data_IF_369609209314
#
_entry.id   IF_369609209314
#
_cell.length_a   1.000
_cell.length_b   1.000
_cell.length_c   1.000
_cell.angle_alpha   90.00
_cell.angle_beta   90.00
_cell.angle_gamma   90.00
#
_symmetry.space_group_name_H-M   'P 1'
#
loop_
_entity.id
_entity.type
_entity.pdbx_description
1 polymer ?
#
# COMPACT_ATOMS: atom_id res chain seq x y z
N UNK A 1 0.40 17.12 -4.95
CA UNK A 1 0.12 15.55 -5.21
C UNK A 1 -0.19 14.95 -3.71
N UNK A 2 -0.87 13.51 -4.08
CA UNK A 2 -2.17 12.90 -2.99
C UNK A 2 -1.41 11.92 -2.02
N UNK A 3 -0.21 11.79 -1.97
CA UNK A 3 0.88 10.93 -1.08
C UNK A 3 2.28 11.83 -0.70
N UNK A 4 2.79 10.82 0.28
CA UNK A 4 4.35 11.68 0.95
C UNK A 4 5.14 11.18 0.48
N UNK A 5 5.24 9.34 0.32
CA UNK A 5 5.82 8.12 -0.05
C UNK A 5 5.46 7.35 -1.14
N UNK A 6 6.44 6.53 -1.61
CA UNK A 6 6.01 5.89 -2.79
C UNK A 6 6.99 4.57 -2.40
N UNK A 7 5.76 3.50 -2.99
CA UNK A 7 7.30 2.12 -2.61
C UNK A 7 6.50 1.38 -3.88
N UNK A 8 7.73 1.14 -4.97
CA UNK A 8 7.28 0.33 -6.45
C UNK A 8 7.57 -1.32 -5.64
N UNK A 9 6.45 -2.08 -5.87
CA UNK A 9 6.22 -3.03 -5.36
C UNK A 9 6.08 -4.17 -6.45
N UNK A 10 6.34 -3.82 -7.49
CA UNK A 10 6.09 -4.83 -8.94
C UNK A 10 7.05 -5.79 -8.85
N UNK A 11 6.50 -7.14 -9.29
CA UNK A 11 7.21 -8.03 -9.42
C UNK A 11 7.76 -9.11 -8.80
N UNK A 12 7.04 -8.28 -7.07
CA UNK A 12 6.72 -9.37 -6.08
C UNK A 12 5.62 -9.75 -5.88
N UNK A 13 5.95 -10.79 -4.90
CA UNK A 13 4.48 -11.86 -4.72
C UNK A 13 3.98 -11.71 -3.41
N UNK A 14 2.62 -12.05 -3.10
CA UNK A 14 2.50 -12.66 -1.66
C UNK A 14 3.34 -12.99 -0.93
N UNK A 15 3.76 -12.76 0.81
CA UNK A 15 3.37 -11.30 1.08
C UNK A 15 4.16 -10.03 0.91
N UNK A 16 4.93 -9.99 -0.22
CA UNK A 16 6.19 -9.12 -0.02
C UNK A 16 5.53 -7.44 0.03
N UNK A 17 4.37 -7.45 -1.07
CA UNK A 17 4.31 -6.45 -1.44
C UNK A 17 3.71 -5.48 -0.21
N UNK A 18 2.51 -6.51 0.56
CA UNK A 18 2.45 -5.65 1.82
C UNK A 18 3.24 -5.89 3.20
N UNK A 19 4.16 -6.63 3.22
CA UNK A 19 5.50 -6.63 4.41
C UNK A 19 6.22 -5.15 3.44
N UNK A 20 6.11 -4.74 2.43
CA UNK A 20 7.12 -3.32 1.97
C UNK A 20 6.55 -2.02 2.66
N UNK A 21 5.63 -2.03 1.91
CA UNK A 21 4.27 -1.08 2.13
C UNK A 21 4.54 -1.25 4.14
N UNK A 22 4.27 -2.14 4.91
CA UNK A 22 4.02 -2.19 5.96
C UNK A 22 5.46 -1.41 6.68
N UNK A 23 6.95 -2.23 6.16
CA UNK A 23 8.07 -1.66 6.34
C UNK A 23 8.52 0.23 6.08
N UNK A 24 7.70 0.78 5.20
CA UNK A 24 7.79 1.91 4.37
C UNK A 24 6.78 3.04 5.51
N UNK A 25 5.31 2.38 5.80
CA UNK A 25 4.93 2.68 6.62
C UNK A 25 5.21 3.07 8.25
N UNK A 26 6.03 2.53 8.40
CA UNK A 26 6.89 2.62 9.72
C UNK A 26 7.33 4.02 10.05
N UNK A 27 8.11 4.71 8.79
CA UNK A 27 8.91 5.59 8.54
C UNK A 27 7.73 7.10 8.65
N UNK A 28 6.53 6.89 8.37
CA UNK A 28 5.85 7.66 7.85
C UNK A 28 5.01 8.25 9.68
N UNK A 29 5.16 9.73 9.71
CA UNK A 29 4.34 9.89 10.35
C UNK A 29 2.49 9.76 10.77
N UNK A 30 1.80 10.00 11.59
CA UNK A 30 0.25 9.67 11.33
C UNK A 30 -0.38 10.83 10.78
N UNK A 31 -1.15 10.18 9.93
CA UNK A 31 -1.91 11.01 8.73
C UNK A 31 -1.42 11.29 7.39
N UNK A 32 0.00 10.91 6.87
CA UNK A 32 1.23 10.92 5.94
C UNK A 32 0.52 9.66 5.27
N UNK A 33 0.39 9.95 3.79
CA UNK A 33 -0.20 8.73 2.55
C UNK A 33 0.71 7.91 2.07
N UNK A 34 0.67 6.75 2.43
CA UNK A 34 1.77 5.54 1.00
C UNK A 34 1.23 5.61 -0.06
N UNK A 35 2.18 5.81 -1.11
CA UNK A 35 1.39 5.19 -2.49
C UNK A 35 2.32 3.90 -2.80
N UNK A 36 1.45 2.70 -2.22
CA UNK A 36 2.16 1.43 -3.42
C UNK A 36 1.64 1.06 -4.80
N UNK A 37 2.27 0.45 -5.45
CA UNK A 37 2.70 -0.03 -6.47
C UNK A 37 2.51 -1.74 -6.59
N UNK A 38 1.96 -2.47 -7.11
CA UNK A 38 2.01 -3.84 -7.39
C UNK A 38 1.35 -4.49 -7.96
N UNK A 39 1.86 -5.97 -8.90
CA UNK A 39 1.06 -6.10 -9.89
C UNK A 39 0.61 -7.42 -9.41
N UNK A 40 1.19 -8.09 -8.15
CA UNK A 40 0.66 -9.42 -7.66
C UNK A 40 -0.94 -9.13 -7.89
N UNK A 41 -2.13 -10.44 -8.20
CA UNK A 41 -3.57 -10.61 -8.26
C UNK A 41 -3.75 -10.47 -6.86
N UNK A 42 -2.94 -11.25 -6.02
CA UNK A 42 -3.36 -11.64 -4.78
C UNK A 42 -3.27 -10.05 -3.54
N UNK A 43 -2.79 -8.49 -4.08
CA UNK A 43 -2.42 -7.83 -3.63
C UNK A 43 -3.88 -7.19 -3.48
N UNK A 44 -4.81 -7.42 -4.39
CA UNK A 44 -6.33 -6.95 -4.44
C UNK A 44 -6.76 -7.03 -3.08
N UNK A 45 -6.54 -8.44 -2.79
CA UNK A 45 -6.91 -9.08 -1.28
C UNK A 45 -6.20 -8.96 0.04
N UNK A 46 -5.05 -8.32 0.23
CA UNK A 46 -3.88 -8.46 0.63
C UNK A 46 -3.91 -7.10 1.20
N UNK A 47 -3.93 -6.61 -0.01
CA UNK A 47 -3.81 -4.91 0.94
C UNK A 47 -4.44 -4.30 1.57
N UNK A 48 -6.72 -4.35 1.47
CA UNK A 48 -7.34 -4.27 2.18
C UNK A 48 -6.97 -4.82 3.52
N UNK A 49 -6.89 -6.19 3.88
CA UNK A 49 -6.65 -6.87 4.65
C UNK A 49 -6.05 -6.61 5.64
N UNK A 50 -4.15 -5.94 4.75
CA UNK A 50 -2.99 -5.74 6.30
C UNK A 50 -4.22 -4.21 6.30
N UNK A 51 -4.54 -3.43 6.30
CA UNK A 51 -5.10 -2.01 6.10
C UNK A 51 -6.11 -2.24 7.04
N UNK A 52 -7.02 -3.00 7.14
CA UNK A 52 -7.97 -3.58 8.40
C UNK A 52 -6.92 -3.96 9.47
N UNK A 53 -6.60 -4.97 9.52
CA UNK A 53 -5.39 -5.55 10.31
C UNK A 53 -4.99 -4.46 11.29
N UNK A 54 -4.17 -3.89 10.30
CA UNK A 54 -3.25 -2.77 10.81
C UNK A 54 -3.67 -1.45 11.44
N UNK A 55 -5.23 -0.95 11.08
CA UNK A 55 -5.41 0.17 11.22
C UNK A 55 -5.54 1.19 10.63
N UNK A 56 -4.86 0.88 9.65
CA UNK A 56 -4.65 2.11 8.22
C UNK A 56 -5.78 2.34 7.69
N UNK A 57 -5.60 3.50 6.99
CA UNK A 57 -6.60 3.41 6.13
C UNK A 57 -6.69 3.31 4.91
N UNK A 58 -7.12 2.81 4.02
CA UNK A 58 -7.13 3.07 3.05
C UNK A 58 -8.11 3.62 1.70
N UNK A 59 -7.58 4.88 1.68
CA UNK A 59 -7.56 5.71 1.27
C UNK A 59 -7.97 6.26 -0.56
N UNK A 60 -7.48 5.15 -1.54
CA UNK A 60 -7.73 5.26 -2.74
C UNK A 60 -6.61 3.91 -3.10
N UNK A 61 -7.77 3.42 -4.65
CA UNK A 61 -7.48 2.60 -5.08
C UNK A 61 -7.66 2.26 -6.51
N UNK A 62 -6.19 1.73 -7.45
CA UNK A 62 -6.94 2.25 -8.96
C UNK A 62 -5.82 1.15 -9.61
N UNK A 63 -6.56 0.82 -10.95
CA UNK A 63 -5.97 -0.30 -11.17
C UNK A 63 -5.22 0.80 -12.52
N UNK A 64 -4.09 0.45 -13.22
CA UNK A 64 -3.29 0.87 -14.40
C UNK A 64 -3.28 -0.29 -15.13
N UNK A 65 -2.49 -0.15 -16.23
CA UNK A 65 -2.57 -1.63 -17.52
C UNK A 65 -1.62 -2.62 -16.81
N UNK A 66 -0.67 -2.22 -16.05
CA UNK A 66 0.39 -3.70 -15.74
C UNK A 66 0.43 -3.42 -14.02
N UNK A 67 -0.74 -2.74 -13.42
CA UNK A 67 0.07 -2.48 -11.81
C UNK A 67 -1.11 -1.99 -11.60
N UNK A 68 -1.48 -2.15 -9.66
CA UNK A 68 -2.11 -1.60 -9.14
C UNK A 68 -1.87 -0.83 -8.44
N UNK A 69 -2.76 0.44 -7.99
CA UNK A 69 -2.14 1.24 -6.97
C UNK A 69 -2.49 1.19 -5.90
N UNK A 70 -2.27 1.78 -4.85
CA UNK A 70 -3.15 1.79 -2.98
C UNK A 70 -2.61 3.00 -2.74
N UNK A 71 -3.45 3.53 -2.30
CA UNK A 71 -3.45 5.40 -1.49
C UNK A 71 -3.26 4.76 0.03
N UNK A 72 -2.72 4.50 1.09
CA UNK A 72 -2.66 4.38 2.39
C UNK A 72 -2.19 5.37 3.37
N UNK A 73 -3.39 5.75 3.84
CA UNK A 73 -2.66 6.59 5.12
C UNK A 73 -2.90 5.83 6.31
N UNK A 74 -1.66 6.33 6.87
CA UNK A 74 -1.17 5.68 8.07
C UNK A 74 -1.53 6.27 9.36
N UNK A 75 -2.29 5.47 9.88
CA UNK A 75 -3.36 5.50 11.28
C UNK A 75 -2.25 6.49 12.58
N UNK A 76 -2.76 7.26 12.94
CA UNK A 76 -1.68 8.10 13.72
C UNK A 76 -1.75 7.99 15.04
#
# INVERSE_FOLDING_TARGET
MGWDDEVDARGLLCPLPVLKARKRLKSLSGGQTLKLIADDPAAVVDVPHFCNESGHELVGQSDSEDAQVYLIRKSG
#
